data_IF_551176386099
#
_entry.id   IF_551176386099
#
_cell.length_a   1.000
_cell.length_b   1.000
_cell.length_c   1.000
_cell.angle_alpha   90.00
_cell.angle_beta   90.00
_cell.angle_gamma   90.00
#
_symmetry.space_group_name_H-M   'P 1'
#
loop_
_entity.id
_entity.type
_entity.pdbx_description
1 polymer ?
#
# COMPACT_ATOMS: atom_id res chain seq x y z
N UNK A 1 -26.62 -44.45 19.10
CA UNK A 1 -25.58 -43.55 19.06
C UNK A 1 -25.24 -43.02 21.24
N UNK A 2 -24.31 -43.73 21.73
CA UNK A 2 -24.31 -43.26 23.42
C UNK A 2 -23.75 -42.12 23.50
N UNK A 3 -24.45 -41.25 24.25
CA UNK A 3 -23.86 -40.10 25.25
C UNK A 3 -22.42 -39.53 24.88
N UNK A 4 -21.67 -40.38 25.21
CA UNK A 4 -19.84 -40.01 25.12
C UNK A 4 -19.83 -40.28 23.66
N UNK A 5 -20.13 -40.75 23.00
CA UNK A 5 -19.76 -40.34 21.15
C UNK A 5 -20.51 -39.35 20.77
N UNK A 6 -21.49 -38.55 21.11
CA UNK A 6 -22.04 -37.23 20.86
C UNK A 6 -21.61 -35.74 21.27
N UNK A 7 -20.82 -36.31 22.29
CA UNK A 7 -19.85 -35.49 23.11
C UNK A 7 -18.57 -34.82 22.72
N UNK A 8 -17.99 -36.31 22.16
CA UNK A 8 -17.08 -36.53 21.55
C UNK A 8 -17.05 -35.68 19.77
N UNK A 9 -18.16 -36.10 19.44
CA UNK A 9 -18.48 -35.68 18.21
C UNK A 9 -18.43 -34.03 18.37
N UNK A 10 -19.44 -33.54 19.17
CA UNK A 10 -19.59 -31.72 19.64
C UNK A 10 -18.50 -31.16 19.51
N UNK A 11 -16.97 -32.07 20.59
CA UNK A 11 -15.98 -31.02 20.87
C UNK A 11 -15.14 -31.29 19.43
N UNK A 12 -14.97 -32.25 18.60
CA UNK A 12 -14.47 -32.20 17.53
C UNK A 12 -15.15 -30.87 16.61
N UNK A 13 -15.77 -30.87 16.21
CA UNK A 13 -16.43 -30.31 15.57
C UNK A 13 -16.87 -28.48 16.03
N UNK A 14 -16.67 -28.06 17.14
CA UNK A 14 -16.33 -26.60 17.65
C UNK A 14 -14.79 -26.64 17.91
N UNK A 15 -13.78 -27.52 17.93
CA UNK A 15 -12.23 -27.52 17.54
C UNK A 15 -11.61 -27.49 16.16
N UNK A 16 -12.89 -28.17 15.02
CA UNK A 16 -12.41 -27.67 13.93
C UNK A 16 -12.69 -26.17 13.45
N UNK A 17 -13.88 -25.89 13.97
CA UNK A 17 -14.76 -24.45 13.34
C UNK A 17 -13.80 -23.57 14.32
N UNK A 18 -13.31 -23.41 15.71
CA UNK A 18 -12.23 -22.62 16.09
C UNK A 18 -11.31 -22.36 15.42
N UNK A 19 -10.78 -23.83 14.94
CA UNK A 19 -8.97 -23.65 14.28
C UNK A 19 -9.09 -23.17 12.72
N UNK A 20 -10.54 -23.12 12.35
CA UNK A 20 -10.55 -22.36 10.75
C UNK A 20 -10.73 -20.72 10.98
N UNK A 21 -11.28 -20.42 12.10
CA UNK A 21 -11.72 -19.21 12.14
C UNK A 21 -10.62 -18.46 12.52
N UNK A 22 -9.34 -19.08 13.61
CA UNK A 22 -8.15 -18.35 13.98
C UNK A 22 -7.65 -18.68 12.79
N UNK A 23 -7.27 -19.51 11.89
CA UNK A 23 -6.48 -19.45 10.61
C UNK A 23 -6.69 -18.13 9.94
N UNK A 24 -8.33 -18.11 9.63
CA UNK A 24 -8.98 -16.77 8.27
C UNK A 24 -8.13 -15.63 9.41
N UNK A 25 -8.29 -15.67 10.49
CA UNK A 25 -7.97 -14.09 11.76
C UNK A 25 -6.35 -14.13 11.32
N UNK A 26 -5.69 -14.83 11.08
CA UNK A 26 -4.28 -14.77 11.25
C UNK A 26 -3.58 -14.78 9.57
N UNK A 27 -5.07 -15.20 8.31
CA UNK A 27 -4.10 -14.86 7.49
C UNK A 27 -4.90 -13.45 6.43
N UNK A 28 -5.68 -13.03 7.30
CA UNK A 28 -6.02 -11.81 7.28
C UNK A 28 -5.11 -10.79 7.52
N UNK A 29 -4.80 -10.70 8.99
CA UNK A 29 -3.73 -9.92 9.19
C UNK A 29 -2.32 -10.12 8.94
N UNK A 30 -2.18 -11.21 8.84
CA UNK A 30 -0.46 -11.49 7.68
C UNK A 30 -0.65 -11.16 6.71
N UNK A 31 -1.99 -10.78 5.71
CA UNK A 31 -2.04 -10.44 4.13
C UNK A 31 -2.18 -8.82 4.67
N UNK A 32 -3.06 -7.93 5.32
CA UNK A 32 -2.88 -7.40 5.75
C UNK A 32 -1.48 -6.13 6.04
N UNK A 33 -0.53 -7.30 7.04
CA UNK A 33 0.59 -6.72 7.10
C UNK A 33 1.71 -6.47 5.90
N UNK A 34 1.45 -7.51 5.37
CA UNK A 34 2.38 -8.05 4.05
C UNK A 34 2.00 -6.85 2.67
N UNK A 35 0.39 -6.44 2.55
CA UNK A 35 0.46 -5.24 2.10
C UNK A 35 1.17 -4.06 2.50
N UNK A 36 1.52 -3.73 3.76
CA UNK A 36 1.75 -2.76 4.61
C UNK A 36 3.34 -2.49 4.17
N UNK A 37 4.02 -3.88 3.91
CA UNK A 37 5.63 -3.61 4.08
C UNK A 37 6.23 -3.71 2.70
N UNK A 38 7.00 -2.58 2.38
CA UNK A 38 7.97 -2.94 0.79
C UNK A 38 8.29 -4.20 0.45
N UNK A 39 7.83 -4.45 -0.99
CA UNK A 39 8.15 -5.42 -0.86
C UNK A 39 9.28 -5.27 -2.65
N UNK A 40 10.11 -4.71 -2.44
CA UNK A 40 11.13 -3.92 -2.93
C UNK A 40 12.23 -3.06 -2.20
N UNK A 41 13.68 -3.06 -2.53
CA UNK A 41 14.75 -2.29 -1.78
C UNK A 41 13.92 -0.54 -2.33
N UNK A 42 13.63 -0.43 -3.24
CA UNK A 42 13.56 1.06 -3.61
C UNK A 42 11.91 1.07 -3.84
N UNK A 43 11.23 1.70 -3.64
CA UNK A 43 9.96 2.07 -3.60
C UNK A 43 9.59 3.55 -4.40
N UNK A 44 9.42 4.41 -5.36
CA UNK A 44 8.88 5.96 -5.09
C UNK A 44 7.52 6.21 -4.80
N UNK A 45 8.04 6.76 -3.50
CA UNK A 45 6.97 6.93 -2.54
C UNK A 45 6.66 8.45 -2.65
N UNK A 46 5.33 9.06 -2.31
CA UNK A 46 5.16 10.48 -2.89
C UNK A 46 4.40 10.86 -1.63
N UNK A 47 4.78 11.65 -1.09
CA UNK A 47 3.95 12.67 -0.15
C UNK A 47 2.77 13.27 -1.14
N UNK A 48 1.48 12.47 -0.16
CA UNK A 48 0.15 13.10 -0.25
C UNK A 48 -0.17 14.34 1.15
N UNK A 49 -0.76 15.52 0.41
CA UNK A 49 -1.32 16.16 1.32
C UNK A 49 -2.26 17.00 0.93
N UNK A 50 -2.95 17.27 1.55
CA UNK A 50 -4.24 18.34 1.34
C UNK A 50 -3.71 19.75 1.04
N UNK A 51 -4.74 19.85 -0.04
CA UNK A 51 -4.48 21.42 -0.65
C UNK A 51 -5.85 22.06 -0.79
N UNK A 52 -5.97 23.40 -1.22
CA UNK A 52 -7.12 24.10 -1.53
C UNK A 52 -7.64 23.87 -2.72
N UNK A 53 -6.56 23.57 -3.89
CA UNK A 53 -7.01 23.92 -5.11
C UNK A 53 -7.29 22.61 -6.13
N UNK A 54 -8.26 22.14 -5.58
CA UNK A 54 -9.18 21.30 -6.40
C UNK A 54 -10.40 22.38 -6.73
N UNK A 55 -10.15 23.02 -6.96
CA UNK A 55 -11.22 24.21 -7.88
C UNK A 55 -10.17 24.94 -9.00
N UNK A 56 -9.72 24.38 -9.79
CA UNK A 56 -9.38 24.91 -11.21
C UNK A 56 -9.03 24.41 -12.08
N UNK A 57 -9.18 25.04 -13.61
CA UNK A 57 -9.58 24.21 -15.04
C UNK A 57 -8.26 24.22 -15.57
N UNK A 58 -8.81 23.07 -15.71
CA UNK A 58 -7.70 22.60 -16.60
C UNK A 58 -7.88 20.95 -16.91
N UNK A 59 -7.33 19.99 -17.50
CA UNK A 59 -7.32 18.39 -17.77
C UNK A 59 -7.13 17.84 -16.57
N UNK A 60 -6.61 18.03 -15.79
CA UNK A 60 -6.32 17.49 -14.08
C UNK A 60 -7.27 17.98 -13.22
N UNK A 61 -9.58 17.82 -13.65
CA UNK A 61 -10.30 18.13 -12.84
C UNK A 61 -10.27 16.98 -11.64
N UNK A 62 -9.45 17.22 -10.35
CA UNK A 62 -10.04 16.54 -9.20
C UNK A 62 -9.23 15.98 -8.48
N UNK A 63 -7.87 16.21 -8.75
CA UNK A 63 -6.38 15.93 -8.49
C UNK A 63 -5.56 16.87 -7.68
N UNK A 64 -5.27 16.85 -6.67
CA UNK A 64 -3.91 17.54 -5.70
C UNK A 64 -2.96 17.93 -6.05
N UNK A 65 -2.53 19.13 -5.97
CA UNK A 65 -1.16 19.93 -6.43
C UNK A 65 0.27 18.61 -5.87
N UNK A 66 -0.06 18.15 -5.13
CA UNK A 66 0.97 16.91 -5.01
C UNK A 66 0.77 15.79 -6.41
N UNK A 67 0.19 15.84 -6.63
CA UNK A 67 -0.11 14.70 -8.13
C UNK A 67 0.35 15.82 -9.75
N UNK A 68 1.20 16.92 -9.46
CA UNK A 68 1.68 16.81 -10.56
C UNK A 68 2.84 16.24 -10.76
N UNK A 69 3.13 15.80 -12.19
CA UNK A 69 4.06 15.18 -12.69
C UNK A 69 3.87 13.91 -12.85
N UNK A 70 2.58 13.13 -11.99
CA UNK A 70 2.54 11.89 -12.07
C UNK A 70 1.54 11.32 -13.02
N UNK A 71 1.83 9.87 -13.72
CA UNK A 71 2.89 9.30 -12.97
C UNK A 71 4.33 9.03 -13.93
N UNK A 72 4.49 10.21 -14.62
CA UNK A 72 5.63 10.45 -15.52
C UNK A 72 6.98 10.80 -14.82
N UNK A 73 7.05 11.37 -13.24
CA UNK A 73 8.79 11.25 -12.77
C UNK A 73 8.46 10.09 -12.04
N UNK A 74 7.76 8.89 -10.46
CA UNK A 74 7.81 7.63 -11.05
C UNK A 74 8.34 7.03 -11.71
N UNK A 75 7.56 6.85 -12.77
CA UNK A 75 7.61 5.84 -14.21
C UNK A 75 9.28 6.48 -14.43
N UNK A 76 9.71 7.27 -14.80
CA UNK A 76 11.08 7.62 -15.50
C UNK A 76 12.31 7.24 -14.37
N UNK A 77 11.95 8.39 -12.89
CA UNK A 77 12.72 7.60 -12.02
C UNK A 77 13.18 6.20 -11.61
N UNK A 78 12.19 5.16 -11.72
CA UNK A 78 12.05 3.58 -11.12
C UNK A 78 12.82 3.25 -12.17
N UNK A 79 12.73 3.66 -13.70
CA UNK A 79 13.35 3.05 -14.47
C UNK A 79 14.93 3.25 -14.84
N UNK A 80 15.44 4.78 -14.96
CA UNK A 80 16.66 5.15 -14.23
C UNK A 80 17.05 4.17 -13.22
N UNK A 81 16.80 4.21 -12.15
CA UNK A 81 17.39 3.67 -11.02
C UNK A 81 17.49 1.60 -11.41
N UNK A 82 16.80 1.50 -12.07
CA UNK A 82 16.89 -0.01 -12.69
C UNK A 82 17.60 -0.36 -13.35
N UNK A 83 18.05 0.84 -14.19
CA UNK A 83 18.91 0.63 -15.57
C UNK A 83 20.21 0.73 -14.66
N UNK A 84 20.47 2.01 -13.77
CA UNK A 84 22.19 2.62 -13.27
C UNK A 84 22.20 1.94 -11.91
N UNK A 85 21.55 1.20 -11.24
CA UNK A 85 21.70 0.62 -9.89
C UNK A 85 21.61 -1.18 -10.22
N UNK A 86 21.87 -1.39 -9.18
CA UNK A 86 21.74 -2.76 -8.70
C UNK A 86 20.57 -3.08 -7.44
N UNK A 87 19.74 -1.57 -7.37
CA UNK A 87 18.86 -1.76 -6.48
C UNK A 87 17.24 -2.65 -6.71
N UNK A 88 17.00 -3.67 -6.05
CA UNK A 88 15.51 -3.77 -6.57
C UNK A 88 14.59 -2.94 -6.44
N UNK A 89 14.04 -2.38 -7.56
CA UNK A 89 13.18 -1.33 -7.81
C UNK A 89 11.69 -1.68 -8.25
N UNK A 90 10.80 -1.03 -7.44
CA UNK A 90 9.52 -1.59 -8.18
C UNK A 90 9.05 -0.62 -9.16
N UNK A 91 8.88 -1.43 -10.07
CA UNK A 91 8.51 -0.65 -11.20
C UNK A 91 7.22 -0.15 -11.64
N UNK A 92 7.26 1.34 -11.54
CA UNK A 92 5.64 2.27 -11.72
C UNK A 92 5.31 2.09 -13.33
N UNK A 93 4.18 1.93 -13.57
CA UNK A 93 3.37 1.89 -14.54
C UNK A 93 2.89 3.27 -15.26
N UNK A 94 3.29 3.68 -16.16
CA UNK A 94 2.89 5.18 -16.79
C UNK A 94 1.85 5.14 -16.93
N UNK A 95 0.95 4.10 -16.86
CA UNK A 95 -0.60 4.29 -17.41
C UNK A 95 -1.28 4.24 -16.63
N UNK A 96 -1.13 4.20 -15.30
CA UNK A 96 -2.23 3.30 -14.16
C UNK A 96 -1.55 3.94 -12.72
N UNK A 97 0.13 3.83 -12.79
CA UNK A 97 0.62 4.50 -11.64
C UNK A 97 0.92 3.75 -10.42
N UNK A 98 0.42 2.22 -10.60
CA UNK A 98 0.67 1.12 -10.20
C UNK A 98 2.44 1.03 -10.19
N UNK A 99 2.53 0.52 -8.83
CA UNK A 99 3.68 0.51 -8.01
C UNK A 99 4.36 1.76 -8.10
N UNK A 100 3.70 3.10 -7.89
CA UNK A 100 3.82 3.85 -7.05
C UNK A 100 3.66 3.64 -5.94
N UNK A 101 3.80 4.30 -4.39
CA UNK A 101 3.59 4.38 -3.17
C UNK A 101 3.04 5.89 -2.92
N UNK A 102 1.74 6.02 -2.49
CA UNK A 102 1.57 7.46 -1.82
C UNK A 102 1.23 7.38 -0.68
N UNK A 103 1.80 7.84 0.19
CA UNK A 103 1.79 8.11 1.51
C UNK A 103 1.48 9.71 2.38
N UNK A 104 0.64 9.76 3.54
CA UNK A 104 0.14 10.87 4.20
C UNK A 104 1.20 10.62 4.74
N UNK A 105 1.86 11.72 5.94
CA UNK A 105 2.79 12.15 6.95
C UNK A 105 2.26 11.20 8.17
N UNK A 106 1.21 11.43 8.23
CA UNK A 106 0.76 10.59 9.46
C UNK A 106 0.55 9.16 9.47
N UNK A 107 0.72 8.61 8.04
CA UNK A 107 0.68 7.10 7.84
C UNK A 107 1.91 6.67 8.33
N UNK A 108 1.32 5.34 9.55
CA UNK A 108 2.40 4.84 10.76
C UNK A 108 3.62 4.06 10.01
N UNK A 109 3.13 3.75 8.33
CA UNK A 109 4.00 2.82 7.78
C UNK A 109 5.37 4.24 6.98
N UNK A 110 4.72 4.91 7.17
CA UNK A 110 5.92 6.40 6.49
C UNK A 110 7.45 5.76 6.64
N UNK A 111 7.45 5.10 7.76
CA UNK A 111 8.77 5.04 8.29
C UNK A 111 9.80 3.48 7.36
N UNK A 112 8.72 2.49 6.78
CA UNK A 112 9.33 1.58 6.28
C UNK A 112 9.85 2.03 4.65
N UNK A 113 9.41 3.11 4.73
CA UNK A 113 9.64 3.90 3.01
C UNK A 113 11.16 4.95 3.46
N UNK A 114 12.01 4.81 2.77
CA UNK A 114 13.16 5.22 3.45
C UNK A 114 13.56 6.77 2.36
N UNK A 115 12.83 6.34 0.73
CA UNK A 115 12.72 7.90 -0.21
C UNK A 115 11.62 8.43 0.37
N UNK A 116 11.23 9.66 -0.02
CA UNK A 116 9.90 10.09 0.27
C UNK A 116 9.63 11.97 -1.18
N UNK A 117 8.95 11.25 -1.65
CA UNK A 117 9.23 12.47 -2.58
C UNK A 117 8.03 13.74 -2.62
N UNK A 118 7.98 15.01 -2.42
CA UNK A 118 7.10 16.09 -2.30
C UNK A 118 7.26 17.07 -3.54
N UNK A 119 6.38 17.24 -3.83
CA UNK A 119 6.11 18.27 -5.15
C UNK A 119 4.58 19.31 -4.74
N UNK A 120 5.61 20.45 -5.04
CA UNK A 120 4.36 21.44 -5.25
C UNK A 120 3.41 22.11 -3.35
N UNK A 121 4.90 21.46 -2.36
CA UNK A 121 4.60 21.47 -0.75
C UNK A 121 4.10 23.19 -0.24
N UNK A 122 4.28 24.14 -1.57
CA UNK A 122 3.62 25.48 -1.09
C UNK A 122 2.12 25.46 -1.02
N UNK A 123 1.34 24.32 -1.59
CA UNK A 123 0.15 24.44 -1.28
C UNK A 123 -0.64 23.37 -0.27
N UNK A 124 0.60 23.12 0.67
CA UNK A 124 0.21 22.20 1.49
C UNK A 124 -0.46 23.02 2.68
N UNK A 125 -1.62 22.99 2.86
CA UNK A 125 -2.28 24.15 4.46
C UNK A 125 -3.84 23.42 4.11
#
# INVERSE_FOLDING_TARGET
VNTTQKITALVVVVGVALSTIVTAETDEENTKTSRNLPDSEFHFTRLVYKDYGSIGFGFRRGRGSWTVDMPEAEFHLSQGLRRLTRLDVEPVSRYTAEGGRWLQISDDEIFNYPWLYAVEVGNWY
#
